data_IF_870919748488
#
_entry.id   IF_870919748488
#
_cell.length_a   1.000
_cell.length_b   1.000
_cell.length_c   1.000
_cell.angle_alpha   90.00
_cell.angle_beta   90.00
_cell.angle_gamma   90.00
#
_symmetry.space_group_name_H-M   'P 1'
#
loop_
_entity.id
_entity.type
_entity.pdbx_description
1 polymer ?
#
# COMPACT_ATOMS: atom_id res chain seq x y z
N UNK A 1 0.70 -4.25 6.20
CA UNK A 1 -0.02 -3.45 5.57
C UNK A 1 -1.39 -3.81 5.35
N UNK A 2 -2.13 -4.77 5.15
CA UNK A 2 -3.22 -5.36 5.93
C UNK A 2 -3.92 -5.06 6.95
N UNK A 3 -3.24 -5.32 7.97
CA UNK A 3 -3.81 -4.14 9.14
C UNK A 3 -4.09 -3.13 9.50
N UNK A 4 -3.27 -2.44 8.76
CA UNK A 4 -3.59 -0.93 8.16
C UNK A 4 -4.55 -0.46 7.97
N UNK A 5 -4.95 -1.08 6.74
CA UNK A 5 -5.82 -1.12 5.49
C UNK A 5 -7.24 -1.82 6.58
N UNK A 6 -7.19 -2.03 7.27
CA UNK A 6 -8.27 -2.31 8.18
C UNK A 6 -8.45 -1.41 9.01
N UNK A 7 -7.90 -0.87 9.94
CA UNK A 7 -7.47 0.21 10.84
C UNK A 7 -8.29 1.22 10.43
N UNK A 8 -7.57 1.69 9.00
CA UNK A 8 -8.56 2.92 8.58
C UNK A 8 -9.57 3.01 7.78
N UNK A 9 -10.36 1.34 7.94
CA UNK A 9 -11.35 0.88 7.66
C UNK A 9 -11.59 1.46 5.57
N UNK A 10 -11.01 1.01 5.36
CA UNK A 10 -10.46 1.13 3.65
C UNK A 10 -11.00 -0.07 3.02
N UNK A 11 -10.64 -1.21 3.60
CA UNK A 11 -11.31 -3.04 3.48
C UNK A 11 -10.72 -3.03 2.15
N UNK A 12 -9.60 -2.40 1.51
CA UNK A 12 -8.97 -2.61 -0.19
C UNK A 12 -7.98 -3.47 -0.36
N UNK A 13 -7.26 -3.81 0.66
CA UNK A 13 -6.32 -5.09 0.44
C UNK A 13 -7.13 -6.35 0.68
N UNK A 14 -6.30 -7.45 0.13
CA UNK A 14 -6.60 -8.89 0.08
C UNK A 14 -6.05 -9.26 1.88
N UNK A 15 -6.94 -10.31 2.46
CA UNK A 15 -6.69 -10.94 3.52
C UNK A 15 -5.36 -11.34 2.99
N UNK A 16 -4.50 -11.08 4.47
CA UNK A 16 -2.78 -11.88 4.83
C UNK A 16 -3.04 -12.26 5.81
N UNK A 17 -2.09 -13.11 6.09
CA UNK A 17 -1.87 -14.24 8.05
C UNK A 17 0.09 -14.47 7.18
N UNK A 18 0.50 -14.16 8.73
CA UNK A 18 1.77 -14.84 8.47
C UNK A 18 2.10 -16.48 9.23
N UNK A 19 2.88 -16.91 8.64
CA UNK A 19 3.13 -18.34 8.70
C UNK A 19 4.49 -19.06 8.66
N UNK A 20 4.53 -19.96 9.79
CA UNK A 20 6.32 -20.79 9.16
C UNK A 20 5.69 -21.80 8.52
N UNK A 21 6.22 -22.25 7.35
CA UNK A 21 6.12 -22.95 6.45
C UNK A 21 7.34 -23.96 6.41
N UNK A 22 7.42 -25.81 6.63
CA UNK A 22 8.51 -26.29 6.26
C UNK A 22 8.40 -26.73 4.76
N UNK A 23 10.32 -25.99 4.35
CA UNK A 23 10.20 -26.51 2.71
C UNK A 23 10.18 -27.43 2.19
N UNK A 24 10.75 -28.85 3.29
CA UNK A 24 10.70 -30.11 2.61
C UNK A 24 10.19 -30.95 2.52
N UNK A 25 8.74 -30.51 3.87
CA UNK A 25 7.43 -31.14 4.16
C UNK A 25 6.38 -30.93 3.38
N UNK A 26 6.11 -29.33 3.17
CA UNK A 26 5.36 -28.48 2.35
C UNK A 26 5.27 -27.70 1.30
N UNK A 27 6.33 -27.53 1.10
CA UNK A 27 6.92 -27.03 0.05
C UNK A 27 7.60 -27.79 -1.27
N UNK A 28 8.57 -28.35 -1.13
CA UNK A 28 9.32 -29.15 -1.79
C UNK A 28 8.43 -30.46 -2.82
N UNK A 29 7.70 -31.05 -1.95
CA UNK A 29 6.61 -32.23 -2.75
C UNK A 29 5.86 -31.54 -3.83
N UNK A 30 5.08 -30.57 -3.43
CA UNK A 30 4.07 -30.07 -4.13
C UNK A 30 4.85 -29.18 -5.43
N UNK A 31 5.93 -28.81 -5.15
CA UNK A 31 6.70 -27.98 -6.08
C UNK A 31 6.43 -28.33 -7.64
N UNK A 32 6.58 -27.32 -8.60
CA UNK A 32 6.86 -27.62 -9.55
C UNK A 32 8.68 -27.60 -10.08
N UNK A 33 8.82 -28.62 -11.10
CA UNK A 33 10.37 -29.16 -11.71
C UNK A 33 10.74 -27.68 -11.76
N UNK A 34 10.24 -26.42 -12.52
CA UNK A 34 11.06 -25.07 -12.16
C UNK A 34 11.42 -24.32 -11.49
N UNK A 35 10.83 -24.54 -9.76
CA UNK A 35 11.02 -23.96 -8.86
C UNK A 35 11.93 -25.33 -7.91
N UNK A 36 12.10 -26.44 -8.33
CA UNK A 36 12.55 -27.27 -7.80
C UNK A 36 14.16 -27.15 -7.57
N UNK A 37 14.19 -27.10 -9.47
CA UNK A 37 15.65 -27.06 -9.37
C UNK A 37 16.92 -25.60 -9.37
N UNK A 38 15.84 -24.84 -8.10
CA UNK A 38 16.40 -23.61 -7.68
C UNK A 38 16.64 -24.14 -6.12
N UNK A 39 16.24 -25.03 -5.78
CA UNK A 39 16.76 -25.00 -4.55
C UNK A 39 17.99 -25.68 -4.16
N UNK A 40 18.87 -25.25 -2.96
CA UNK A 40 20.47 -25.34 -2.86
C UNK A 40 20.16 -25.47 -1.39
N UNK A 41 21.52 -25.62 -0.60
CA UNK A 41 21.95 -25.77 0.53
C UNK A 41 23.13 -24.66 0.94
N UNK A 42 22.98 -24.08 1.90
CA UNK A 42 23.53 -23.14 2.48
C UNK A 42 24.12 -23.37 4.39
N UNK A 43 25.14 -24.44 4.50
CA UNK A 43 25.18 -24.78 5.73
C UNK A 43 24.16 -26.22 5.63
N UNK A 44 23.77 -25.66 7.17
CA UNK A 44 22.34 -26.20 7.46
C UNK A 44 21.05 -25.90 6.95
N UNK A 45 20.99 -24.99 6.49
CA UNK A 45 19.90 -24.19 5.70
C UNK A 45 19.06 -24.66 4.00
N UNK A 46 18.36 -24.65 4.12
CA UNK A 46 17.94 -24.72 3.17
C UNK A 46 17.13 -23.73 2.13
N UNK A 47 17.54 -23.59 1.06
CA UNK A 47 17.48 -22.16 0.65
C UNK A 47 16.95 -22.34 -0.84
N UNK A 48 16.12 -21.40 -1.01
CA UNK A 48 15.99 -21.15 -2.82
C UNK A 48 15.99 -19.99 -3.48
N UNK A 49 16.16 -19.73 -4.60
CA UNK A 49 16.53 -19.02 -5.56
C UNK A 49 15.16 -18.51 -5.99
N UNK A 50 14.20 -19.25 -6.69
CA UNK A 50 13.08 -19.60 -7.82
C UNK A 50 13.40 -18.81 -8.77
N UNK A 51 12.09 -18.29 -9.62
CA UNK A 51 12.71 -17.49 -10.92
C UNK A 51 11.84 -17.15 -11.26
N UNK A 52 12.20 -15.47 -11.16
CA UNK A 52 11.97 -14.49 -11.25
C UNK A 52 13.24 -12.89 -11.83
N UNK A 53 12.82 -12.12 -12.18
CA UNK A 53 13.66 -11.06 -12.66
C UNK A 53 15.05 -10.43 -11.86
N UNK A 54 14.75 -11.00 -10.64
CA UNK A 54 16.20 -10.58 -9.91
C UNK A 54 16.66 -11.50 -8.87
N UNK A 55 15.91 -12.44 -9.26
CA UNK A 55 16.18 -14.65 -8.61
C UNK A 55 17.70 -14.65 -9.30
N UNK A 56 18.55 -14.87 -7.59
CA UNK A 56 19.92 -14.97 -8.16
C UNK A 56 20.12 -16.37 -7.44
N UNK A 57 20.96 -17.13 -7.95
CA UNK A 57 21.76 -18.27 -6.93
C UNK A 57 22.61 -17.59 -5.90
N UNK A 58 23.28 -17.14 -5.95
CA UNK A 58 23.93 -15.98 -5.58
C UNK A 58 23.31 -14.91 -3.70
N UNK A 59 21.98 -14.98 -4.17
CA UNK A 59 21.15 -14.50 -3.28
C UNK A 59 19.90 -14.96 -2.84
N UNK A 60 19.80 -16.23 -2.92
CA UNK A 60 18.49 -17.49 -2.54
C UNK A 60 18.18 -16.53 -1.05
N UNK A 61 16.52 -17.17 -1.08
CA UNK A 61 16.03 -16.99 0.60
C UNK A 61 16.13 -18.09 1.27
N UNK A 62 16.94 -18.17 2.21
CA UNK A 62 16.91 -19.45 3.51
C UNK A 62 16.13 -19.27 4.39
N UNK A 63 15.31 -20.71 4.44
CA UNK A 63 15.04 -20.84 5.95
C UNK A 63 16.02 -21.01 6.90
N UNK A 64 15.62 -21.11 8.18
CA UNK A 64 16.44 -21.68 9.53
C UNK A 64 15.95 -23.09 9.33
N UNK A 65 17.18 -24.29 9.06
CA UNK A 65 17.22 -25.06 8.96
C UNK A 65 16.29 -25.34 7.47
N UNK A 66 14.72 -26.21 7.77
CA UNK A 66 13.94 -25.83 6.73
C UNK A 66 12.71 -25.61 7.19
N UNK A 67 12.66 -24.57 8.09
CA UNK A 67 11.46 -23.85 8.31
C UNK A 67 11.39 -22.24 7.85
N UNK A 68 10.67 -21.73 7.08
CA UNK A 68 10.51 -20.33 6.39
C UNK A 68 9.38 -19.98 6.93
N UNK A 69 10.04 -18.39 7.73
CA UNK A 69 8.56 -17.51 7.68
C UNK A 69 7.76 -16.75 6.41
N UNK A 70 6.67 -16.89 6.50
CA UNK A 70 6.35 -16.07 5.03
C UNK A 70 5.10 -15.28 5.05
N UNK A 71 4.50 -14.56 4.01
CA UNK A 71 2.94 -13.32 4.21
C UNK A 71 2.05 -14.69 3.39
N UNK A 72 1.20 -15.34 4.11
CA UNK A 72 0.29 -15.98 2.87
C UNK A 72 -0.59 -15.19 2.74
N UNK A 73 -1.27 -14.65 1.39
CA UNK A 73 -2.15 -14.01 0.75
C UNK A 73 -3.35 -14.73 0.17
N UNK A 74 -4.33 -14.31 0.79
CA UNK A 74 -5.55 -14.79 -0.16
C UNK A 74 -5.62 -14.45 -1.73
N UNK A 75 -5.56 -15.08 -2.32
CA UNK A 75 -6.11 -15.25 -4.12
C UNK A 75 -7.41 -14.28 -4.20
N UNK A 76 -7.58 -13.65 -5.00
CA UNK A 76 -9.01 -12.74 -5.52
C UNK A 76 -9.12 -14.09 -6.28
N UNK A 77 -10.89 -14.35 -6.43
CA UNK A 77 -11.30 -15.41 -6.55
C UNK A 77 -11.03 -14.90 -8.85
N UNK A 78 -11.13 -16.12 -9.51
CA UNK A 78 -11.34 -15.58 -11.15
C UNK A 78 -11.89 -14.82 -11.56
N UNK A 79 -13.43 -14.80 -10.96
CA UNK A 79 -14.27 -14.30 -11.54
C UNK A 79 -14.28 -12.87 -11.07
N UNK A 80 -13.35 -12.40 -10.05
CA UNK A 80 -13.37 -10.73 -10.24
C UNK A 80 -12.17 -10.00 -10.97
N UNK A 81 -12.03 -10.56 -12.26
CA UNK A 81 -10.58 -9.90 -13.05
C UNK A 81 -10.67 -8.26 -12.54
N UNK A 82 -9.21 -8.44 -12.76
CA UNK A 82 -8.34 -7.21 -12.53
C UNK A 82 -8.05 -6.20 -13.68
N UNK A 83 -8.34 -4.87 -13.52
CA UNK A 83 -7.94 -4.06 -14.47
C UNK A 83 -6.71 -3.12 -13.75
N UNK A 84 -5.43 -3.25 -14.55
CA UNK A 84 -4.65 -2.47 -13.85
C UNK A 84 -4.41 -0.93 -14.66
N UNK A 85 -3.97 0.33 -14.01
CA UNK A 85 -4.38 1.33 -14.37
C UNK A 85 -2.40 2.32 -14.18
N UNK A 86 -1.92 2.73 -14.83
CA UNK A 86 -1.23 3.68 -14.48
C UNK A 86 -1.07 4.70 -13.36
N UNK A 87 -0.51 4.72 -12.13
CA UNK A 87 -0.70 5.57 -10.90
C UNK A 87 -0.62 7.14 -11.84
N UNK A 88 -1.02 8.13 -11.60
CA UNK A 88 -0.94 9.73 -12.22
C UNK A 88 0.67 10.30 -11.86
N UNK A 89 0.75 9.59 -10.41
CA UNK A 89 1.88 10.01 -9.46
C UNK A 89 3.30 8.94 -9.45
N UNK A 90 2.58 8.30 -10.44
CA UNK A 90 4.07 7.37 -10.68
C UNK A 90 5.30 7.99 -11.06
N UNK A 91 6.49 7.14 -10.20
CA UNK A 91 7.66 7.61 -10.57
C UNK A 91 8.36 7.23 -11.64
N UNK A 92 9.65 7.94 -12.29
CA UNK A 92 10.21 7.64 -13.35
C UNK A 92 11.07 6.28 -13.45
N UNK A 93 11.16 5.75 -12.20
CA UNK A 93 12.60 4.78 -11.91
C UNK A 93 13.73 5.28 -13.42
N UNK A 94 14.33 6.49 -13.28
CA UNK A 94 15.12 6.80 -13.63
C UNK A 94 15.90 7.93 -12.94
N UNK A 95 17.06 7.52 -12.73
CA UNK A 95 18.34 8.20 -12.37
C UNK A 95 18.46 9.88 -12.66
N UNK A 96 17.80 11.09 -12.26
CA UNK A 96 18.38 12.42 -12.80
C UNK A 96 16.70 12.68 -13.97
N UNK A 97 15.77 12.04 -13.33
CA UNK A 97 14.48 12.09 -14.36
C UNK A 97 13.27 12.51 -13.47
N UNK A 98 13.12 13.75 -12.97
CA UNK A 98 11.83 14.17 -12.59
C UNK A 98 10.84 13.89 -13.78
N UNK A 99 9.61 12.99 -12.81
CA UNK A 99 8.11 13.07 -12.96
C UNK A 99 7.28 14.33 -13.35
N UNK A 100 6.57 14.57 -13.99
CA UNK A 100 6.09 16.02 -14.01
C UNK A 100 5.36 16.42 -12.85
N UNK A 101 5.11 15.59 -12.21
CA UNK A 101 4.20 16.01 -10.35
C UNK A 101 5.29 16.48 -9.86
N UNK A 102 6.40 16.37 -10.09
CA UNK A 102 7.58 16.91 -8.82
C UNK A 102 8.52 17.82 -9.54
N UNK A 103 7.71 18.55 -10.30
CA UNK A 103 7.92 20.17 -10.52
C UNK A 103 6.72 20.79 -10.91
N UNK A 104 5.49 20.45 -10.95
CA UNK A 104 4.58 20.75 -11.98
C UNK A 104 3.68 21.05 -10.61
N UNK A 105 3.63 22.55 -9.89
CA UNK A 105 2.89 22.88 -9.06
C UNK A 105 0.94 22.63 -9.36
N UNK A 106 1.14 22.49 -10.65
CA UNK A 106 -1.09 22.65 -11.00
C UNK A 106 -0.68 21.09 -11.56
N UNK A 107 -0.18 19.62 -11.53
CA UNK A 107 -0.21 18.94 -12.10
C UNK A 107 -1.61 18.40 -11.32
N UNK A 108 -2.24 18.80 -10.17
CA UNK A 108 -3.46 17.76 -9.68
C UNK A 108 -4.60 18.54 -10.47
N UNK A 109 -4.64 19.58 -11.26
CA UNK A 109 -5.91 20.11 -11.88
C UNK A 109 -5.72 19.71 -13.05
N UNK A 110 -4.28 19.62 -13.62
CA UNK A 110 -4.63 18.35 -15.17
C UNK A 110 -5.05 17.22 -15.14
N UNK A 111 -4.58 16.45 -13.74
CA UNK A 111 -5.43 15.42 -13.49
C UNK A 111 -6.85 15.11 -13.31
N UNK A 112 -7.69 15.95 -12.63
CA UNK A 112 -8.68 16.45 -12.50
C UNK A 112 -9.86 16.70 -13.20
N UNK A 113 -9.45 16.52 -14.68
CA UNK A 113 -9.50 16.73 -16.26
C UNK A 113 -9.41 15.53 -16.74
N UNK A 114 -8.92 14.46 -16.43
CA UNK A 114 -8.37 13.34 -17.09
C UNK A 114 -9.14 12.36 -16.83
N UNK A 115 -10.25 11.28 -17.61
CA UNK A 115 -10.63 10.21 -17.02
C UNK A 115 -9.34 9.33 -17.01
N UNK A 116 -9.96 8.17 -15.99
CA UNK A 116 -11.18 8.43 -14.86
C UNK A 116 -10.79 9.10 -13.55
N UNK A 117 -10.50 9.97 -14.09
CA UNK A 117 -10.33 11.15 -12.48
C UNK A 117 -11.09 12.57 -12.33
N UNK A 118 -11.75 12.69 -13.65
CA UNK A 118 -12.68 13.79 -13.59
C UNK A 118 -13.72 13.21 -13.23
N UNK A 119 -13.92 12.16 -12.60
CA UNK A 119 -15.89 11.86 -12.66
C UNK A 119 -15.52 10.15 -11.26
N UNK A 120 -16.27 9.92 -10.71
CA UNK A 120 -16.24 9.07 -9.62
C UNK A 120 -15.38 8.66 -8.67
N UNK A 121 -14.50 7.51 -8.16
CA UNK A 121 -14.28 7.79 -6.96
C UNK A 121 -12.71 7.42 -6.93
N UNK A 122 -12.65 7.91 -7.87
CA UNK A 122 -11.26 7.26 -8.54
C UNK A 122 -10.35 8.40 -8.06
N UNK A 123 -10.39 9.36 -8.31
CA UNK A 123 -9.05 10.45 -7.79
C UNK A 123 -9.12 10.31 -6.05
N UNK A 124 -10.14 10.33 -5.47
CA UNK A 124 -10.06 10.16 -4.14
C UNK A 124 -9.95 8.63 -3.48
N UNK A 125 -10.23 7.76 -4.22
CA UNK A 125 -9.54 6.45 -4.18
C UNK A 125 -7.78 6.63 -4.06
N UNK A 126 -7.09 7.25 -5.24
CA UNK A 126 -5.86 7.82 -5.32
C UNK A 126 -4.82 7.99 -3.94
N UNK A 127 -6.29 9.51 -3.47
CA UNK A 127 -5.39 10.45 -2.63
C UNK A 127 -5.80 9.20 -1.25
N UNK A 128 -6.77 8.77 -0.94
CA UNK A 128 -6.66 7.26 0.19
C UNK A 128 -5.24 6.50 0.25
N UNK A 129 -5.43 6.30 -1.14
CA UNK A 129 -4.12 5.34 -1.42
C UNK A 129 -2.69 6.30 -1.22
N UNK A 130 -2.49 7.25 -1.51
CA UNK A 130 -1.83 8.23 -1.10
C UNK A 130 -1.00 8.41 0.70
N UNK A 131 -2.21 8.44 0.87
CA UNK A 131 -2.49 8.78 2.68
C UNK A 131 -1.88 7.14 3.01
N UNK A 132 -2.49 6.08 2.92
CA UNK A 132 -2.00 5.04 3.42
C UNK A 132 -0.62 4.76 2.99
N UNK A 133 -0.14 4.75 1.91
CA UNK A 133 1.12 4.88 1.62
C UNK A 133 2.38 5.33 2.25
N UNK A 134 1.87 6.64 2.29
CA UNK A 134 2.59 7.50 3.19
C UNK A 134 3.11 6.95 4.68
N UNK A 135 2.03 6.44 5.28
CA UNK A 135 2.00 5.83 6.67
C UNK A 135 3.03 4.51 6.70
N UNK A 136 2.87 3.83 5.68
CA UNK A 136 3.47 2.76 5.89
C UNK A 136 5.03 2.89 5.13
N UNK A 137 5.49 4.15 4.02
CA UNK A 137 6.41 4.13 3.81
C UNK A 137 6.24 3.37 2.49
N UNK A 138 5.41 3.48 1.72
CA UNK A 138 5.89 2.64 0.55
C UNK A 138 5.72 3.43 -1.03
N UNK A 139 6.99 3.48 -1.56
CA UNK A 139 7.13 4.51 -2.60
C UNK A 139 7.36 4.15 -3.99
N UNK A 140 6.36 3.16 -3.92
CA UNK A 140 6.92 2.23 -5.36
C UNK A 140 5.02 2.12 -5.72
N UNK A 141 4.55 3.10 -5.58
CA UNK A 141 3.27 2.44 -6.28
C UNK A 141 2.80 3.35 -7.21
N UNK A 142 3.44 2.62 -8.51
CA UNK A 142 3.53 2.96 -9.92
C UNK A 142 2.29 2.64 -10.74
N UNK A 143 1.67 1.65 -10.61
CA UNK A 143 0.27 0.92 -10.82
C UNK A 143 -0.50 0.76 -9.83
N UNK A 144 -2.06 1.33 -10.19
CA UNK A 144 -2.92 0.01 -9.06
C UNK A 144 -3.97 -0.60 -10.16
N UNK A 145 -4.68 -1.07 -9.51
CA UNK A 145 -5.72 -2.39 -9.70
C UNK A 145 -7.10 -2.08 -9.07
N UNK A 146 -7.76 -1.84 -10.22
CA UNK A 146 -9.41 -2.23 -9.97
C UNK A 146 -10.45 -3.21 -10.60
N UNK A 147 -11.31 -3.58 -10.03
CA UNK A 147 -12.09 -4.71 -10.76
C UNK A 147 -12.13 -3.86 -12.25
N UNK A 148 -12.48 -5.03 -13.34
CA UNK A 148 -12.89 -4.94 -14.55
C UNK A 148 -14.27 -4.79 -14.97
N UNK A 149 -15.24 -4.36 -15.67
CA UNK A 149 -16.64 -3.98 -16.31
C UNK A 149 -17.07 -3.20 -15.07
N UNK A 150 -17.01 -2.43 -14.46
CA UNK A 150 -17.90 -1.89 -13.12
C UNK A 150 -18.00 -0.19 -13.48
N UNK A 151 -17.89 0.26 -14.70
CA UNK A 151 -18.08 1.29 -15.11
C UNK A 151 -17.05 2.29 -14.92
N UNK A 152 -15.69 2.07 -14.10
CA UNK A 152 -14.70 2.81 -13.49
C UNK A 152 -15.71 3.34 -11.88
N UNK A 153 -16.93 2.57 -11.51
CA UNK A 153 -16.84 2.97 -9.93
C UNK A 153 -16.21 2.13 -8.88
N UNK A 154 -15.63 1.11 -9.15
CA UNK A 154 -14.74 0.51 -8.48
C UNK A 154 -13.56 1.06 -7.77
N UNK A 155 -13.22 0.50 -6.64
CA UNK A 155 -12.30 0.99 -5.89
C UNK A 155 -11.14 0.42 -5.95
N UNK A 156 -10.01 1.50 -5.74
CA UNK A 156 -9.01 0.91 -6.13
C UNK A 156 -8.31 0.03 -5.14
N UNK A 157 -7.99 -0.85 -5.44
CA UNK A 157 -7.31 -1.96 -5.03
C UNK A 157 -5.80 -2.48 -4.46
N UNK A 158 -5.75 -2.33 -2.88
CA UNK A 158 -4.35 -1.94 -2.08
C UNK A 158 -3.41 -3.33 -2.37
N UNK A 159 -2.72 -3.71 -3.82
CA UNK A 159 -1.89 -4.60 -3.70
C UNK A 159 -0.75 -4.37 -3.58
N UNK A 160 0.65 -5.12 -3.66
CA UNK A 160 2.20 -4.54 -4.15
C UNK A 160 2.74 -3.59 -2.55
N UNK A 161 2.42 -4.12 -1.96
CA UNK A 161 2.44 -3.55 -0.05
C UNK A 161 4.31 -3.97 0.21
N UNK A 162 4.58 -4.62 -0.37
CA UNK A 162 5.89 -5.78 -0.34
C UNK A 162 7.12 -4.52 0.24
N UNK A 163 7.15 -3.57 -0.71
CA UNK A 163 8.56 -2.03 -0.25
C UNK A 163 7.87 -1.28 1.07
N UNK A 164 6.72 -1.46 1.89
CA UNK A 164 6.64 -0.93 2.79
C UNK A 164 7.70 -0.82 3.87
N UNK A 165 7.34 -0.27 5.16
CA UNK A 165 8.30 -0.26 6.21
C UNK A 165 9.86 -0.52 6.37
N UNK A 166 10.43 0.31 5.53
CA UNK A 166 11.98 -0.09 5.05
C UNK A 166 12.63 0.83 6.04
N UNK A 167 11.92 1.92 6.82
CA UNK A 167 12.53 3.00 7.02
C UNK A 167 11.90 3.60 8.33
N UNK A 168 11.96 3.26 10.00
CA UNK A 168 11.35 3.81 10.47
C UNK A 168 11.54 5.67 10.67
N UNK A 169 12.41 5.71 10.37
CA UNK A 169 13.44 7.71 10.85
C UNK A 169 13.37 8.38 9.38
N UNK A 170 12.75 7.66 8.96
CA UNK A 170 12.44 8.59 7.52
C UNK A 170 10.92 8.17 7.06
N UNK A 171 10.45 10.27 6.18
CA UNK A 171 9.22 10.47 6.27
C UNK A 171 9.35 10.89 4.90
N UNK A 172 9.03 9.73 3.83
CA UNK A 172 9.16 10.34 2.35
C UNK A 172 7.46 11.11 2.02
N UNK A 173 8.07 12.21 2.20
CA UNK A 173 6.39 13.65 1.91
C UNK A 173 6.37 13.71 0.53
N UNK A 174 6.60 13.26 -0.53
CA UNK A 174 6.89 13.11 -1.65
C UNK A 174 5.69 12.24 -1.62
N UNK A 175 5.80 10.74 -1.11
CA UNK A 175 4.41 10.15 -1.30
C UNK A 175 2.91 10.77 -1.29
N UNK A 176 2.62 12.01 -0.14
CA UNK A 176 1.54 12.74 0.02
C UNK A 176 1.52 13.66 -1.54
N UNK A 177 2.02 13.85 -2.58
CA UNK A 177 1.53 14.76 -3.67
C UNK A 177 0.28 14.64 -3.79
N UNK A 178 -0.35 12.95 -4.10
CA UNK A 178 -1.84 13.33 -4.35
C UNK A 178 -2.43 14.51 -3.05
N UNK A 179 -2.19 14.18 -1.85
CA UNK A 179 -3.20 15.08 -0.96
C UNK A 179 -2.68 16.24 -1.05
N UNK A 180 -0.82 16.71 -1.20
CA UNK A 180 -0.94 18.33 -1.06
C UNK A 180 -0.66 19.45 -2.08
N UNK A 181 -1.66 18.78 -3.68
CA UNK A 181 -1.53 18.89 -4.90
C UNK A 181 -3.13 18.99 -4.97
N UNK A 182 -3.69 17.94 -5.05
CA UNK A 182 -5.30 18.20 -5.13
C UNK A 182 -5.68 19.08 -4.08
N UNK A 183 -5.42 19.10 -2.84
CA UNK A 183 -5.97 19.61 -1.11
C UNK A 183 -7.68 18.69 -1.25
N UNK A 184 -7.57 17.58 -1.24
CA UNK A 184 -9.03 16.96 -1.23
C UNK A 184 -8.49 15.57 -0.55
N UNK A 185 -9.75 15.47 0.70
CA UNK A 185 -10.00 14.52 1.83
C UNK A 185 -11.39 13.91 1.54
N UNK A 186 -11.39 12.63 1.58
CA UNK A 186 -12.88 11.81 1.80
C UNK A 186 -13.06 12.28 3.62
N UNK A 187 -14.21 13.12 3.79
CA UNK A 187 -15.10 13.24 5.18
C UNK A 187 -14.61 11.80 6.12
N UNK A 188 -14.87 10.80 5.66
CA UNK A 188 -14.68 9.45 6.31
C UNK A 188 -13.46 9.44 6.70
N UNK A 189 -12.43 9.52 5.67
CA UNK A 189 -10.79 9.38 5.89
C UNK A 189 -10.37 10.24 6.98
N UNK A 190 -10.89 11.38 6.82
CA UNK A 190 -10.39 12.73 7.52
C UNK A 190 -10.96 12.04 9.45
N UNK A 191 -12.11 12.08 9.26
CA UNK A 191 -12.44 11.56 10.86
C UNK A 191 -12.02 10.32 11.40
N UNK A 192 -11.71 9.25 10.56
CA UNK A 192 -11.13 8.11 10.76
C UNK A 192 -9.76 8.83 11.12
N UNK A 193 -9.03 9.10 10.53
CA UNK A 193 -7.17 9.71 10.69
C UNK A 193 -7.27 10.59 12.14
N UNK A 194 -8.18 11.34 12.85
CA UNK A 194 -8.44 12.62 13.57
C UNK A 194 -9.02 11.49 14.75
N UNK A 195 -9.41 10.24 14.79
CA UNK A 195 -9.89 9.10 15.98
C UNK A 195 -8.56 9.03 16.10
N UNK A 196 -7.95 8.87 15.32
CA UNK A 196 -6.44 7.68 15.31
C UNK A 196 -5.36 8.32 15.58
N UNK A 197 -5.52 9.65 16.28
CA UNK A 197 -4.36 10.58 17.13
C UNK A 197 -3.91 10.01 18.12
N UNK A 198 -2.39 10.60 18.29
CA UNK A 198 -2.39 10.64 20.12
C UNK A 198 -2.20 9.17 20.76
N UNK A 199 -1.30 8.50 19.50
CA UNK A 199 -0.85 7.23 20.15
C UNK A 199 -1.66 5.98 19.63
N UNK A 200 -3.38 6.37 19.14
CA UNK A 200 -4.44 5.62 19.08
C UNK A 200 -3.75 4.63 17.97
N UNK A 201 -2.97 4.88 16.85
CA UNK A 201 -3.03 4.13 15.71
C UNK A 201 -2.05 3.44 16.13
N UNK A 202 -0.70 3.59 16.86
CA UNK A 202 0.35 2.54 16.53
C UNK A 202 -0.28 1.29 18.07
N UNK A 203 -0.82 2.03 19.23
CA UNK A 203 -2.10 1.41 20.00
C UNK A 203 -2.64 -0.08 19.40
N UNK A 204 -3.45 1.07 17.92
CA UNK A 204 -4.71 -0.35 17.21
C UNK A 204 -3.68 -1.21 16.80
N UNK A 205 -2.65 -0.99 16.11
CA UNK A 205 -1.78 -1.80 15.26
C UNK A 205 -0.94 -3.05 15.89
N UNK A 206 -0.57 -2.23 17.45
CA UNK A 206 -0.19 -3.33 18.41
C UNK A 206 -1.23 -4.64 18.25
N UNK A 207 -2.16 -4.24 18.59
CA UNK A 207 -3.65 -5.16 19.45
C UNK A 207 -3.79 -5.81 17.82
N UNK A 208 -3.74 -5.27 17.17
CA UNK A 208 -4.62 -5.61 15.38
C UNK A 208 -3.04 -7.07 15.08
N UNK A 209 -1.88 -6.98 15.19
CA UNK A 209 -0.72 -7.80 14.90
C UNK A 209 -0.56 -8.85 16.03
N UNK A 210 -0.77 -8.48 17.37
CA UNK A 210 -0.50 -9.70 18.04
C UNK A 210 -1.31 -10.71 17.62
N UNK A 211 -2.65 -11.06 16.82
CA UNK A 211 -2.85 -12.36 16.83
C UNK A 211 -2.40 -12.76 15.74
N UNK A 212 -1.76 -12.17 14.77
CA UNK A 212 -0.91 -12.73 13.57
C UNK A 212 0.31 -13.89 14.21
N UNK A 213 0.60 -15.11 13.72
CA UNK A 213 0.81 -16.48 13.84
C UNK A 213 2.71 -15.94 14.22
N UNK A 214 3.24 -15.13 13.43
CA UNK A 214 4.38 -14.23 12.90
C UNK A 214 4.84 -13.64 13.83
N UNK A 215 4.34 -13.03 15.40
CA UNK A 215 4.00 -12.24 16.10
C UNK A 215 5.93 -11.98 16.45
N UNK A 216 6.55 -10.27 16.86
CA UNK A 216 6.05 -9.96 16.31
C UNK A 216 6.23 -9.72 14.63
N UNK A 217 5.33 -8.90 14.38
CA UNK A 217 5.13 -8.69 12.53
C UNK A 217 6.23 -7.54 12.14
N UNK A 218 6.05 -6.31 13.24
CA UNK A 218 6.34 -4.99 13.03
C UNK A 218 6.67 -4.56 14.20
N UNK A 219 8.37 -4.23 14.10
CA UNK A 219 9.14 -3.53 15.18
C UNK A 219 9.01 -2.16 15.53
N UNK A 220 8.72 -1.88 17.32
CA UNK A 220 8.26 -1.05 17.53
C UNK A 220 8.82 0.63 16.89
N UNK A 221 10.16 0.56 16.34
CA UNK A 221 10.01 1.65 15.36
C UNK A 221 8.96 2.33 14.75
N UNK A 222 8.85 1.06 14.39
CA UNK A 222 7.53 1.54 12.72
C UNK A 222 6.33 1.53 13.34
N UNK A 223 5.78 1.19 14.75
CA UNK A 223 4.61 1.55 15.01
C UNK A 223 4.31 2.96 15.29
N UNK A 224 5.82 3.37 16.32
CA UNK A 224 5.85 4.64 16.50
C UNK A 224 5.82 5.80 15.41
N UNK A 225 6.56 5.32 14.03
CA UNK A 225 6.76 6.22 12.81
C UNK A 225 5.13 6.42 12.49
N UNK A 226 4.13 5.98 12.42
CA UNK A 226 2.71 5.39 12.05
C UNK A 226 2.19 6.49 12.96
N UNK A 227 2.46 6.97 14.41
CA UNK A 227 2.00 8.34 14.73
C UNK A 227 2.30 9.31 14.51
N UNK A 228 3.70 9.24 14.17
CA UNK A 228 4.56 10.49 13.74
C UNK A 228 4.11 10.93 11.87
N UNK A 229 4.07 10.47 11.52
CA UNK A 229 3.40 10.38 10.18
C UNK A 229 1.96 10.63 9.86
N UNK A 230 1.14 9.84 10.53
CA UNK A 230 0.07 10.29 10.61
C UNK A 230 -0.56 11.33 11.30
N UNK A 231 0.16 12.43 12.15
CA UNK A 231 0.62 13.70 12.55
C UNK A 231 0.92 14.81 11.47
N UNK A 232 2.06 14.18 10.41
CA UNK A 232 2.35 14.39 8.98
C UNK A 232 0.96 14.85 8.11
N UNK A 233 0.43 13.62 7.85
CA UNK A 233 -1.05 13.58 7.39
C UNK A 233 -1.54 14.42 7.85
N UNK A 234 -2.16 14.77 9.01
CA UNK A 234 -3.39 15.81 9.79
C UNK A 234 -2.43 17.25 9.50
N UNK A 235 -1.35 17.63 9.55
CA UNK A 235 -1.12 19.19 8.94
C UNK A 235 -1.32 19.25 8.03
N UNK A 236 -0.88 18.39 6.79
CA UNK A 236 -0.98 18.58 5.39
C UNK A 236 -2.61 18.26 5.22
N UNK A 237 -3.45 18.51 5.73
CA UNK A 237 -5.14 18.36 5.82
C UNK A 237 -5.22 19.55 6.26
N UNK A 238 -4.70 20.15 7.45
CA UNK A 238 -4.94 20.91 7.57
C UNK A 238 -4.58 22.64 7.01
N UNK A 239 -3.11 22.38 6.40
CA UNK A 239 -2.88 23.38 5.72
C UNK A 239 -3.59 23.49 4.61
N UNK A 240 -4.45 22.88 3.77
CA UNK A 240 -5.24 22.68 2.96
C UNK A 240 -6.44 23.51 2.99
N UNK A 241 -7.16 23.02 4.01
CA UNK A 241 -8.47 23.40 4.75
C UNK A 241 -7.93 25.28 5.16
N UNK A 242 -6.53 25.63 5.75
CA UNK A 242 -6.79 26.80 5.94
C UNK A 242 -6.09 27.24 4.45
N UNK A 243 -5.85 26.67 3.81
CA UNK A 243 -5.57 27.38 2.05
C UNK A 243 -6.72 27.69 0.92
N UNK A 244 -7.66 26.38 1.29
CA UNK A 244 -8.70 26.26 -0.09
C UNK A 244 -10.47 26.06 0.77
N UNK A 245 -10.44 26.24 2.29
CA UNK A 245 -11.25 26.40 2.65
C UNK A 245 -12.08 24.81 2.88
N UNK A 246 -13.06 24.87 3.98
CA UNK A 246 -13.27 23.29 4.11
C UNK A 246 -14.16 22.69 3.30
N UNK A 247 -14.99 23.32 2.67
CA UNK A 247 -15.65 22.68 2.18
C UNK A 247 -15.23 22.62 0.58
N UNK A 248 -14.14 22.93 -0.09
CA UNK A 248 -13.29 22.82 -0.87
C UNK A 248 -12.18 21.13 -0.68
N UNK A 249 -12.10 20.76 0.57
CA UNK A 249 -11.06 20.24 0.84
C UNK A 249 -11.80 18.72 1.67
N UNK A 250 -12.92 19.17 2.36
CA UNK A 250 -13.74 17.96 2.79
C UNK A 250 -14.50 17.63 1.84
N UNK A 251 -14.40 16.48 0.97
CA UNK A 251 -15.24 15.76 0.05
C UNK A 251 -16.02 14.84 0.83
N UNK A 252 -17.25 14.91 0.40
CA UNK A 252 -18.85 14.00 1.00
C UNK A 252 -18.53 12.91 0.41
N UNK A 253 -18.22 11.91 1.38
CA UNK A 253 -18.31 10.35 0.42
C UNK A 253 -18.82 9.92 -0.54
N UNK A 254 -20.25 10.45 -0.47
CA UNK A 254 -21.32 10.31 -1.85
C UNK A 254 -21.13 11.46 -2.53
N UNK A 255 -21.31 10.06 -4.02
CA UNK A 255 -20.54 10.75 -5.16
C UNK A 255 -22.44 10.85 -5.54
N UNK A 256 -22.34 12.26 -5.69
CA UNK A 256 -23.55 12.18 -7.06
C UNK A 256 -23.13 11.64 -8.36
N UNK A 257 -23.53 10.53 -8.21
CA UNK A 257 -23.73 9.60 -9.29
C UNK A 257 -25.07 10.79 -10.03
N UNK A 258 -24.52 10.72 -11.60
CA UNK A 258 -25.42 11.30 -12.53
C UNK A 258 -26.08 10.14 -12.52
N UNK A 259 -27.03 10.16 -12.10
CA UNK A 259 -28.39 9.36 -12.66
C UNK A 259 -28.48 8.95 -14.27
N UNK A 260 -28.34 7.56 -14.76
CA UNK A 260 -28.86 7.60 -16.34
C UNK A 260 -30.45 8.58 -16.54
#
# INVERSE_FOLDING_TARGET
AFHLDRILGFRRAPLVVGRYVNLRTEVKPVATDQLLNTFLMQGNNTCFYGKCYYCRETEPACAEGEMMEGSLTLWLPDVWPLQKHRHPWGRTYREGKLARWEYDESYCEAVKKMPPYDAGPRLMDVIDTAIFDYLIGNADRHHYESFQDDGGASMLILLDNAKSFGNPSLDERSILAPLYQCCMIRVSTWNRLNFLKGGALSSAMRQALAFDPIQPVLAETHLLALDRRLTGVITTVKQCIEAQGPDNTLIEDRMNLPHP
#
